data_IF_107003977641
#
_entry.id   IF_107003977641
#
_cell.length_a   1.000
_cell.length_b   1.000
_cell.length_c   1.000
_cell.angle_alpha   90.00
_cell.angle_beta   90.00
_cell.angle_gamma   90.00
#
_symmetry.space_group_name_H-M   'P 1'
#
loop_
_entity.id
_entity.type
_entity.pdbx_description
1 polymer ?
#
# COMPACT_ATOMS: atom_id res chain seq x y z
N UNK A 1 1.42 27.38 -7.15
CA UNK A 1 0.52 26.87 -7.08
C UNK A 1 -0.43 27.43 -5.90
N UNK A 2 -1.66 27.06 -6.43
CA UNK A 2 -2.93 28.13 -5.92
C UNK A 2 -3.88 27.56 -4.97
N UNK A 3 -4.62 28.20 -4.57
CA UNK A 3 -5.54 27.53 -3.59
C UNK A 3 -6.49 26.01 -4.09
N UNK A 4 -6.58 26.50 -5.30
CA UNK A 4 -7.03 25.11 -5.71
C UNK A 4 -5.89 23.93 -5.76
N UNK A 5 -4.84 23.93 -6.10
CA UNK A 5 -3.93 23.17 -5.99
C UNK A 5 -3.98 22.26 -4.39
N UNK A 6 -3.98 23.29 -3.40
CA UNK A 6 -3.92 22.79 -1.80
C UNK A 6 -5.48 21.88 -1.98
N UNK A 7 -6.74 22.69 -2.49
CA UNK A 7 -7.60 21.67 -2.10
C UNK A 7 -7.89 20.58 -2.58
N UNK A 8 -7.42 20.32 -3.76
CA UNK A 8 -7.13 18.84 -4.58
C UNK A 8 -5.93 17.91 -3.68
N UNK A 9 -5.25 18.39 -3.18
CA UNK A 9 -4.32 17.69 -2.09
C UNK A 9 -4.90 16.88 -1.19
N UNK A 10 -5.39 18.08 -0.18
CA UNK A 10 -6.71 17.43 0.23
C UNK A 10 -7.35 16.71 0.42
N UNK A 11 -8.48 16.78 -0.43
CA UNK A 11 -9.28 15.87 -1.20
C UNK A 11 -8.83 14.10 -1.62
N UNK A 12 -7.71 14.21 -2.37
CA UNK A 12 -6.76 13.54 -2.97
C UNK A 12 -6.31 12.57 -1.46
N UNK A 13 -5.59 13.16 -0.49
CA UNK A 13 -5.84 12.74 1.02
C UNK A 13 -6.46 11.62 1.76
N UNK A 14 -8.26 12.33 1.53
CA UNK A 14 -9.35 11.77 1.73
C UNK A 14 -9.36 10.41 1.04
N UNK A 15 -9.44 10.48 -0.19
CA UNK A 15 -9.63 9.56 -0.70
C UNK A 15 -8.41 8.36 -0.94
N UNK A 16 -7.11 8.72 -0.63
CA UNK A 16 -6.18 7.36 -0.31
C UNK A 16 -6.27 6.99 1.04
N UNK A 17 -6.70 7.63 2.14
CA UNK A 17 -7.07 7.05 3.80
C UNK A 17 -8.19 6.36 3.46
N UNK A 18 -9.36 6.54 2.85
CA UNK A 18 -10.41 5.24 2.74
C UNK A 18 -10.02 4.42 1.70
N UNK A 19 -8.93 4.73 0.62
CA UNK A 19 -8.37 3.60 -0.14
C UNK A 19 -7.85 2.41 0.54
N UNK A 20 -7.24 2.90 1.74
CA UNK A 20 -6.16 2.31 2.47
C UNK A 20 -7.00 1.46 3.43
N UNK A 21 -7.85 2.39 4.12
CA UNK A 21 -9.47 1.27 4.88
C UNK A 21 -9.88 0.57 4.10
N UNK A 22 -10.24 0.43 2.57
CA UNK A 22 -10.95 -0.72 2.33
C UNK A 22 -9.79 -1.70 1.88
N UNK A 23 -8.94 -1.44 1.21
CA UNK A 23 -7.87 -2.66 1.48
C UNK A 23 -7.58 -3.12 2.16
N UNK A 24 -7.02 -2.59 3.51
CA UNK A 24 -6.43 -3.78 4.49
C UNK A 24 -8.21 -4.15 5.38
N UNK A 25 -9.09 -3.86 4.79
CA UNK A 25 -10.34 -5.07 5.14
C UNK A 25 -10.48 -6.21 4.34
N UNK A 26 -9.92 -5.89 3.15
CA UNK A 26 -9.90 -6.93 2.40
C UNK A 26 -8.79 -7.55 2.72
N UNK A 27 -7.68 -6.93 2.53
CA UNK A 27 -6.16 -7.83 3.54
C UNK A 27 -6.48 -9.10 4.45
N UNK A 28 -7.47 -8.32 5.74
CA UNK A 28 -8.02 -8.62 6.33
C UNK A 28 -9.02 -10.20 6.47
N UNK A 29 -9.53 -10.33 5.21
CA UNK A 29 -10.22 -11.34 4.63
C UNK A 29 -9.63 -12.29 3.92
N UNK A 30 -8.77 -11.62 3.06
CA UNK A 30 -7.79 -13.18 2.31
C UNK A 30 -6.64 -13.60 3.46
N UNK A 31 -6.75 -12.83 4.65
CA UNK A 31 -5.36 -13.61 5.57
C UNK A 31 -6.47 -14.57 6.50
N UNK A 32 -7.30 -14.50 6.77
CA UNK A 32 -8.90 -14.92 7.57
C UNK A 32 -9.15 -16.13 6.12
N UNK A 33 -9.23 -16.26 5.19
CA UNK A 33 -9.84 -16.55 4.07
C UNK A 33 -8.24 -18.12 3.52
N UNK A 34 -7.37 -17.77 3.76
CA UNK A 34 -6.01 -18.27 3.33
C UNK A 34 -5.63 -19.22 4.38
N UNK A 35 -5.72 -18.35 5.81
CA UNK A 35 -4.85 -19.42 6.97
C UNK A 35 -3.83 -18.85 7.12
N UNK A 36 -3.44 -18.58 8.47
CA UNK A 36 -2.27 -18.31 9.09
C UNK A 36 -0.94 -19.01 8.60
N UNK A 37 -0.45 -20.00 8.23
CA UNK A 37 0.40 -20.80 7.51
C UNK A 37 0.49 -20.73 6.50
N UNK A 38 -0.30 -20.63 5.37
CA UNK A 38 0.01 -20.25 4.20
C UNK A 38 0.30 -18.67 4.06
N UNK A 39 -0.29 -17.80 4.76
CA UNK A 39 -0.46 -16.40 4.62
C UNK A 39 1.39 -16.33 5.27
N UNK A 40 2.26 -17.26 6.31
CA UNK A 40 3.19 -17.16 6.57
C UNK A 40 4.46 -17.31 5.43
N UNK A 41 4.19 -18.13 4.78
CA UNK A 41 5.08 -18.35 3.66
C UNK A 41 4.75 -17.39 2.60
N UNK A 42 3.58 -16.36 2.32
CA UNK A 42 3.60 -15.91 1.53
C UNK A 42 4.33 -14.07 2.26
N UNK A 43 4.38 -14.33 3.40
CA UNK A 43 5.08 -13.02 3.63
C UNK A 43 6.31 -12.96 3.87
N UNK A 44 7.17 -14.12 3.48
CA UNK A 44 8.50 -14.43 3.34
C UNK A 44 8.84 -14.27 2.13
N UNK A 45 8.03 -14.33 1.37
CA UNK A 45 7.67 -14.68 -0.29
C UNK A 45 8.07 -12.97 -0.32
N UNK A 46 7.40 -12.33 0.08
CA UNK A 46 6.90 -10.98 -0.37
C UNK A 46 8.21 -10.30 0.31
N UNK A 47 8.74 -10.73 1.40
CA UNK A 47 10.11 -10.27 2.23
C UNK A 47 11.21 -10.29 1.38
N UNK A 48 11.21 -11.51 0.07
CA UNK A 48 12.28 -11.68 -0.46
C UNK A 48 13.50 -12.71 0.58
N UNK A 49 12.68 -13.20 1.39
CA UNK A 49 13.51 -14.09 2.73
C UNK A 49 13.88 -15.68 2.18
N UNK A 50 12.91 -16.36 0.59
CA UNK A 50 13.24 -17.10 0.39
C UNK A 50 14.55 -17.74 -0.49
N UNK A 51 15.00 -18.66 -0.26
CA UNK A 51 16.00 -18.87 -1.66
C UNK A 51 15.32 -19.14 -2.82
N UNK A 52 16.15 -19.32 -3.58
CA UNK A 52 15.83 -19.43 -5.40
C UNK A 52 14.79 -20.32 -5.56
N UNK A 53 15.67 -21.22 -4.84
CA UNK A 53 14.85 -22.88 -5.16
C UNK A 53 13.34 -22.63 -4.36
N UNK A 54 12.96 -22.23 -3.49
CA UNK A 54 11.98 -22.61 -2.01
C UNK A 54 10.86 -21.39 -3.10
N UNK A 55 11.34 -20.25 -3.37
CA UNK A 55 10.48 -19.40 -4.40
C UNK A 55 9.86 -19.84 -5.68
N UNK A 56 10.63 -20.68 -6.17
CA UNK A 56 10.09 -21.67 -7.02
C UNK A 56 9.43 -22.71 -7.32
N UNK A 57 9.10 -23.20 -6.06
CA UNK A 57 8.56 -24.40 -5.25
C UNK A 57 7.18 -23.50 -5.38
N UNK A 58 7.35 -22.56 -4.18
CA UNK A 58 6.00 -22.02 -4.29
C UNK A 58 5.47 -21.18 -4.89
N UNK A 59 5.68 -20.50 -5.81
CA UNK A 59 4.97 -19.91 -7.09
C UNK A 59 4.46 -20.50 -7.87
N UNK A 60 5.03 -21.94 -7.74
CA UNK A 60 4.13 -23.23 -8.42
C UNK A 60 2.98 -23.36 -7.88
N UNK A 61 2.90 -23.45 -6.70
CA UNK A 61 1.42 -23.57 -5.90
C UNK A 61 0.89 -22.77 -5.62
N UNK A 62 0.95 -21.52 -6.35
CA UNK A 62 -0.16 -20.36 -6.24
C UNK A 62 -1.19 -20.36 -7.09
N UNK A 63 -2.45 -19.98 -5.38
CA UNK A 63 -3.28 -20.13 -5.81
C UNK A 63 -4.38 -19.07 -6.87
N UNK A 64 -5.73 -19.20 -6.68
CA UNK A 64 -6.21 -17.53 -6.90
C UNK A 64 -6.00 -16.54 -5.43
N UNK A 65 -5.98 -17.29 -4.35
CA UNK A 65 -5.77 -16.36 -2.88
C UNK A 65 -4.86 -15.71 -2.82
N UNK A 66 -4.02 -16.80 -3.40
CA UNK A 66 -2.72 -16.37 -3.06
C UNK A 66 -2.41 -15.34 -3.72
N UNK A 67 -2.63 -14.78 -4.83
CA UNK A 67 -1.90 -14.29 -5.76
C UNK A 67 -3.02 -12.84 -5.83
N UNK A 68 -4.29 -12.92 -5.04
CA UNK A 68 -4.71 -11.81 -4.47
C UNK A 68 -4.16 -11.11 -3.59
N UNK A 69 -3.74 -11.68 -2.35
CA UNK A 69 -3.16 -11.43 -1.34
C UNK A 69 -1.64 -10.32 -1.65
N UNK A 70 -0.90 -11.04 -2.83
CA UNK A 70 0.28 -10.49 -2.94
C UNK A 70 -0.01 -9.38 -3.33
N UNK A 71 -1.39 -9.05 -4.41
CA UNK A 71 -1.48 -8.08 -5.21
C UNK A 71 -2.04 -7.25 -4.19
N UNK A 72 -2.77 -7.44 -3.22
CA UNK A 72 -3.60 -6.45 -1.99
C UNK A 72 -1.89 -5.85 -1.47
N UNK A 73 -1.31 -6.34 -1.18
CA UNK A 73 0.10 -5.89 -0.04
C UNK A 73 0.05 -4.81 -1.10
N UNK A 74 0.61 -5.30 -2.56
CA UNK A 74 1.46 -4.19 -3.78
C UNK A 74 0.57 -3.09 -3.46
N UNK A 75 -0.83 -3.11 -3.08
CA UNK A 75 -1.78 -1.69 -3.55
C UNK A 75 -1.83 -1.35 -2.40
N UNK A 76 -1.29 -1.56 -0.96
CA UNK A 76 -1.57 -1.02 0.18
C UNK A 76 -0.15 -0.23 0.13
N UNK A 77 0.92 -0.89 -0.39
CA UNK A 77 2.09 -0.25 -0.16
C UNK A 77 2.27 0.54 -0.97
N UNK A 78 1.66 0.99 -2.18
CA UNK A 78 1.39 2.17 -2.85
C UNK A 78 0.31 2.99 -2.41
N UNK A 79 -0.58 2.51 -2.23
CA UNK A 79 -1.29 3.76 -1.35
C UNK A 79 -0.50 4.35 -0.19
N UNK A 80 -0.24 3.64 0.83
CA UNK A 80 0.82 4.24 1.96
C UNK A 80 1.49 5.36 1.54
N UNK A 81 2.54 5.01 -0.06
CA UNK A 81 3.86 5.84 -0.46
C UNK A 81 3.14 6.76 -1.23
N UNK A 82 2.13 6.39 -1.63
CA UNK A 82 1.54 8.18 -2.44
C UNK A 82 0.83 9.28 -0.97
N UNK A 83 0.48 8.32 -0.53
CA UNK A 83 -0.62 9.08 1.23
C UNK A 83 0.84 9.82 1.70
N UNK A 84 1.86 9.25 1.98
CA UNK A 84 3.27 9.85 2.12
C UNK A 84 3.40 11.05 1.70
N UNK A 85 3.95 10.87 0.49
CA UNK A 85 4.24 11.66 -0.45
C UNK A 85 3.49 13.26 -0.56
N UNK A 86 2.26 13.15 -0.85
CA UNK A 86 1.31 14.29 -0.19
C UNK A 86 1.10 14.58 0.87
N UNK A 87 1.25 13.85 2.09
CA UNK A 87 1.54 14.21 3.15
C UNK A 87 2.82 15.57 3.10
N UNK A 88 4.00 15.22 2.71
CA UNK A 88 5.19 15.64 2.56
C UNK A 88 5.16 16.82 1.56
N UNK A 89 4.12 16.54 0.40
CA UNK A 89 4.44 17.72 -0.11
C UNK A 89 3.33 19.27 0.25
N UNK A 90 1.91 18.63 0.94
CA UNK A 90 1.40 19.70 2.00
C UNK A 90 2.26 20.25 3.33
N UNK A 91 2.94 19.55 3.78
CA UNK A 91 3.69 20.06 4.50
C UNK A 91 4.88 20.83 4.72
N UNK A 92 5.40 20.74 3.44
CA UNK A 92 6.44 21.69 2.37
C UNK A 92 5.73 23.26 1.91
N UNK A 93 4.38 23.01 1.59
CA UNK A 93 3.77 23.56 1.53
C UNK A 93 3.34 24.99 2.66
N UNK A 94 3.15 24.58 4.08
CA UNK A 94 2.77 24.97 4.94
C UNK A 94 3.72 25.74 5.87
N UNK A 95 5.15 24.84 5.42
CA UNK A 95 6.36 25.82 5.97
C UNK A 95 7.17 26.46 5.28
N UNK A 96 6.66 27.11 3.93
CA UNK A 96 7.14 28.47 3.72
C UNK A 96 6.04 29.37 3.32
N UNK A 97 5.72 30.12 4.35
CA UNK A 97 4.91 31.21 4.99
C UNK A 97 6.20 32.32 4.24
N UNK A 98 5.74 33.18 2.99
CA UNK A 98 6.72 34.04 2.78
C UNK A 98 7.61 34.30 1.62
N UNK A 99 7.74 33.72 0.47
CA UNK A 99 8.55 34.73 0.37
C UNK A 99 7.53 35.77 -0.88
N UNK A 100 7.34 37.08 -0.35
CA UNK A 100 6.81 38.12 -1.03
C UNK A 100 7.63 39.25 -1.17
N UNK A 101 8.23 39.74 -2.51
CA UNK A 101 8.87 40.43 -2.52
C UNK A 101 9.15 41.97 -1.96
#
# INVERSE_FOLDING_TARGET
MNQQDQEFLHEMVIQLDDTIRQVTAEEKALVYRIGNDRVAELVEFWKKELSVEEELLLKASFDHWDKQLIRTWARLKRAHHTRAEVGQTLMKMNARPGRQP
#
